data_IF_126684087540
#
_entry.id   IF_126684087540
#
_cell.length_a   1.000
_cell.length_b   1.000
_cell.length_c   1.000
_cell.angle_alpha   90.00
_cell.angle_beta   90.00
_cell.angle_gamma   90.00
#
_symmetry.space_group_name_H-M   'P 1'
#
loop_
_entity.id
_entity.type
_entity.pdbx_description
1 polymer ?
#
# COMPACT_ATOMS: atom_id res chain seq x y z
N UNK A 1 3.11 -8.68 19.28
CA UNK A 1 4.29 -8.39 18.77
C UNK A 1 3.82 -7.29 17.62
N UNK A 2 4.58 -6.18 17.67
CA UNK A 2 4.03 -5.12 16.64
C UNK A 2 4.97 -4.94 15.74
N UNK A 3 4.96 -5.32 14.42
CA UNK A 3 5.50 -4.75 13.10
C UNK A 3 5.75 -3.40 13.17
N UNK A 4 6.77 -2.84 13.07
CA UNK A 4 6.99 -1.48 12.56
C UNK A 4 7.09 -1.21 11.25
N UNK A 5 5.79 -0.75 11.03
CA UNK A 5 5.21 -0.38 9.68
C UNK A 5 5.74 0.99 9.25
N UNK A 6 6.49 1.46 8.18
CA UNK A 6 6.15 2.91 7.52
C UNK A 6 5.86 2.89 6.59
N UNK A 7 4.85 4.06 6.00
CA UNK A 7 4.12 4.16 5.54
C UNK A 7 4.37 5.55 4.39
N UNK A 8 4.75 5.75 3.16
CA UNK A 8 4.62 7.09 2.24
C UNK A 8 3.50 7.04 1.59
N UNK A 9 2.31 7.36 1.45
CA UNK A 9 0.86 6.98 0.32
C UNK A 9 0.63 8.60 0.29
N UNK A 10 -0.81 8.44 -1.04
CA UNK A 10 -1.31 9.90 -1.12
C UNK A 10 -2.68 8.53 -0.93
N UNK A 11 -3.39 9.35 0.07
CA UNK A 11 -4.74 9.07 0.40
C UNK A 11 -5.72 9.70 -0.23
N UNK A 12 -7.05 9.47 -0.47
CA UNK A 12 -8.00 10.49 -0.74
C UNK A 12 -8.79 11.05 0.91
N UNK A 13 -8.53 12.47 0.92
CA UNK A 13 -9.84 12.85 2.10
C UNK A 13 -10.75 11.63 2.51
N UNK A 14 -11.02 11.42 3.91
CA UNK A 14 -12.21 10.96 3.95
C UNK A 14 -13.20 12.32 4.05
N UNK A 15 -14.32 11.94 3.66
CA UNK A 15 -15.41 13.11 3.84
C UNK A 15 -16.92 12.37 3.63
N UNK A 16 -17.64 12.45 4.62
CA UNK A 16 -19.35 12.24 4.77
C UNK A 16 -19.87 11.89 3.88
N UNK A 17 -20.37 10.62 3.72
CA UNK A 17 -20.83 9.96 2.46
C UNK A 17 -20.49 9.94 1.35
N UNK A 18 -19.01 10.11 1.21
CA UNK A 18 -18.27 9.48 -0.33
C UNK A 18 -17.91 8.10 0.23
N UNK A 19 -17.57 7.16 -1.03
CA UNK A 19 -17.49 5.59 -0.94
C UNK A 19 -17.16 6.05 -2.47
N UNK A 20 -16.16 4.61 -2.47
CA UNK A 20 -15.50 4.05 -3.67
C UNK A 20 -15.79 2.97 -3.70
N UNK A 21 -15.63 2.45 -5.48
CA UNK A 21 -15.90 1.37 -5.74
C UNK A 21 -15.26 0.74 -6.90
N UNK A 22 -13.90 1.97 -7.28
CA UNK A 22 -12.76 1.68 -7.75
C UNK A 22 -11.59 2.56 -7.07
N UNK A 23 -10.32 1.40 -7.48
CA UNK A 23 -8.85 2.46 -7.00
C UNK A 23 -8.35 1.78 -8.78
N UNK A 24 -7.34 2.69 -9.12
CA UNK A 24 -6.46 2.05 -10.08
C UNK A 24 -5.48 2.81 -10.56
N UNK A 25 -4.42 2.57 -10.95
CA UNK A 25 -3.01 3.06 -10.99
C UNK A 25 -1.83 1.98 -11.98
N UNK A 26 -0.91 2.89 -12.11
CA UNK A 26 0.59 2.15 -12.91
C UNK A 26 1.72 2.51 -11.89
N UNK A 27 2.20 1.43 -11.29
CA UNK A 27 3.35 1.42 -10.47
C UNK A 27 4.05 0.88 -11.22
N UNK A 28 5.05 1.72 -10.84
CA UNK A 28 6.68 1.13 -11.64
C UNK A 28 7.54 1.08 -10.36
N UNK A 29 8.30 -0.26 -10.56
CA UNK A 29 8.37 -1.03 -9.93
C UNK A 29 9.97 -1.69 -10.47
N UNK A 30 10.20 -1.70 -9.01
CA UNK A 30 12.19 -2.16 -9.26
C UNK A 30 12.82 -3.09 -8.43
N UNK A 31 13.70 -4.05 -8.83
CA UNK A 31 14.16 -4.99 -7.71
C UNK A 31 14.58 -4.36 -6.86
N UNK A 32 14.31 -3.88 -5.66
CA UNK A 32 15.21 -3.92 -4.00
C UNK A 32 16.05 -4.63 -3.54
N UNK A 33 16.91 -4.49 -3.05
CA UNK A 33 18.01 -5.16 -2.25
C UNK A 33 17.40 -5.24 -0.67
N UNK A 34 16.35 -6.01 -0.29
CA UNK A 34 15.48 -6.36 0.57
C UNK A 34 16.56 -7.24 1.50
N UNK A 35 17.35 -6.76 2.73
CA UNK A 35 18.03 -7.65 3.30
C UNK A 35 17.17 -8.81 4.28
N UNK A 36 16.25 -7.47 4.95
CA UNK A 36 15.42 -8.31 6.39
C UNK A 36 14.19 -7.26 6.21
N UNK A 37 12.75 -7.82 6.68
CA UNK A 37 11.73 -7.03 6.15
C UNK A 37 10.93 -7.08 4.93
N UNK A 38 10.02 -6.84 4.55
CA UNK A 38 8.97 -6.40 3.78
C UNK A 38 9.12 -4.78 2.86
N UNK A 39 9.01 -4.85 1.58
CA UNK A 39 8.60 -3.63 0.99
C UNK A 39 7.81 -3.70 -0.27
N UNK A 40 6.75 -2.67 0.27
CA UNK A 40 5.76 -2.72 -0.91
C UNK A 40 5.68 -1.40 -1.61
N UNK A 41 5.11 -1.72 -2.90
CA UNK A 41 4.42 -0.92 -3.94
C UNK A 41 2.79 -0.88 -3.98
N UNK A 42 1.75 -0.40 -3.68
CA UNK A 42 0.41 -1.08 -3.59
C UNK A 42 -0.68 0.12 -4.11
N UNK A 43 -1.62 0.45 -4.34
CA UNK A 43 -2.68 0.91 -4.67
C UNK A 43 -4.10 0.17 -3.23
N UNK A 44 -4.65 0.93 -2.64
CA UNK A 44 -5.54 0.17 -1.73
C UNK A 44 -7.04 0.79 -1.71
N UNK A 45 -7.76 -0.05 -1.51
CA UNK A 45 -9.21 0.33 -0.92
C UNK A 45 -10.13 0.02 0.23
N UNK A 46 -9.80 0.44 1.10
CA UNK A 46 -10.31 0.45 2.62
C UNK A 46 -11.88 0.63 3.40
N UNK A 47 -12.34 -0.07 4.03
CA UNK A 47 -13.79 0.46 5.11
C UNK A 47 -13.21 -0.11 6.16
N UNK A 48 -14.12 0.66 7.25
CA UNK A 48 -13.46 0.68 8.46
C UNK A 48 -12.94 1.24 9.18
N UNK A 49 -12.28 1.29 11.25
CA UNK A 49 -11.43 1.82 11.33
C UNK A 49 -10.16 0.95 11.88
N UNK A 50 -9.43 1.07 12.04
CA UNK A 50 -8.01 0.93 12.91
C UNK A 50 -8.18 -0.97 12.94
N UNK A 51 -8.94 -1.22 14.10
CA UNK A 51 -9.24 -2.43 14.31
C UNK A 51 -10.67 -3.38 13.47
N UNK A 52 -11.16 -2.70 12.95
CA UNK A 52 -12.07 -3.34 12.02
C UNK A 52 -11.79 -3.53 10.08
N UNK A 53 -10.61 -2.70 10.04
CA UNK A 53 -10.27 -2.57 8.56
C UNK A 53 -10.73 -4.13 7.62
N UNK A 54 -11.37 -3.10 6.84
CA UNK A 54 -11.75 -4.27 5.78
C UNK A 54 -10.83 -4.31 4.65
N UNK A 55 -9.83 -4.11 3.91
CA UNK A 55 -9.06 -4.00 3.10
C UNK A 55 -9.05 -4.32 2.01
N UNK A 56 -8.88 -4.57 0.27
CA UNK A 56 -8.43 -5.00 -0.61
C UNK A 56 -7.38 -4.05 -0.53
N UNK A 57 -5.76 -4.67 -0.63
CA UNK A 57 -4.57 -3.86 -1.64
C UNK A 57 -3.83 -5.06 -2.54
N UNK A 58 -3.40 -4.46 -3.57
CA UNK A 58 -2.84 -5.07 -4.41
C UNK A 58 -1.43 -3.99 -4.55
N UNK A 59 -0.73 -5.06 -5.48
CA UNK A 59 0.57 -4.30 -6.14
C UNK A 59 1.93 -5.16 -6.10
N UNK A 60 3.03 -4.85 -5.99
CA UNK A 60 4.33 -5.09 -5.85
C UNK A 60 4.74 -5.51 -4.28
N UNK A 61 5.60 -6.53 -4.40
CA UNK A 61 6.38 -6.59 -3.14
C UNK A 61 7.91 -7.34 -3.34
N UNK A 62 8.50 -6.62 -1.98
CA UNK A 62 9.49 -7.90 -2.07
C UNK A 62 9.51 -8.18 -0.71
N UNK A 63 9.44 -9.84 -0.11
CA UNK A 63 9.77 -10.00 0.99
C UNK A 63 10.80 -11.28 1.17
N UNK A 64 11.90 -11.49 1.03
CA UNK A 64 12.63 -12.59 1.30
C UNK A 64 11.92 -13.35 2.29
N UNK A 65 11.26 -13.11 3.12
CA UNK A 65 10.98 -14.25 4.15
C UNK A 65 10.10 -14.93 3.87
N UNK A 66 8.94 -14.17 2.94
CA UNK A 66 7.49 -15.09 2.11
C UNK A 66 8.32 -15.57 1.52
N UNK A 67 8.94 -15.36 0.49
CA UNK A 67 9.66 -15.86 -0.85
C UNK A 67 11.00 -16.37 -1.27
N UNK A 68 11.38 -17.12 -0.06
CA UNK A 68 12.59 -18.22 0.03
C UNK A 68 14.02 -17.53 -0.39
N UNK A 69 14.16 -16.11 0.16
CA UNK A 69 15.23 -15.39 -0.30
C UNK A 69 15.07 -14.23 -1.21
N UNK A 70 14.29 -14.55 -2.29
CA UNK A 70 13.66 -13.56 -3.69
C UNK A 70 14.08 -12.11 -3.46
N UNK A 71 15.13 -11.85 -4.63
CA UNK A 71 15.22 -10.20 -4.82
C UNK A 71 14.47 -9.84 -5.54
N UNK A 72 13.34 -10.32 -6.25
CA UNK A 72 12.86 -9.75 -7.19
C UNK A 72 11.29 -9.27 -6.66
N UNK A 73 10.98 -8.60 -7.75
CA UNK A 73 9.69 -8.00 -7.09
C UNK A 73 8.04 -8.67 -7.46
N UNK A 74 7.31 -9.19 -6.65
CA UNK A 74 6.17 -10.06 -7.02
C UNK A 74 4.82 -9.87 -6.97
N UNK A 75 4.21 -9.58 -7.13
CA UNK A 75 2.71 -9.24 -7.60
C UNK A 75 1.86 -9.77 -6.35
N UNK A 76 0.95 -8.82 -5.43
CA UNK A 76 0.44 -9.41 -4.31
C UNK A 76 -0.97 -9.25 -4.48
N UNK A 77 -1.73 -9.92 -3.88
CA UNK A 77 -3.35 -9.53 -3.40
C UNK A 77 -3.22 -9.64 -1.88
N UNK A 78 -3.28 -8.51 -1.58
CA UNK A 78 -4.15 -9.14 0.13
C UNK A 78 -5.69 -8.61 0.52
N UNK A 79 -6.33 -9.45 1.05
CA UNK A 79 -7.61 -9.21 1.71
C UNK A 79 -7.85 -9.39 2.72
N UNK A 80 -8.18 -8.70 3.64
CA UNK A 80 -8.54 -8.51 4.95
C UNK A 80 -10.08 -7.82 5.02
N UNK A 81 -10.98 -8.53 6.54
CA UNK A 81 -12.07 -8.04 6.63
C UNK A 81 -11.89 -7.41 8.15
N UNK A 82 -11.08 -7.96 8.59
CA UNK A 82 -10.61 -7.23 10.52
C UNK A 82 -9.14 -6.76 10.35
N UNK A 83 -8.54 -6.47 9.67
CA UNK A 83 -7.57 -5.44 9.73
C UNK A 83 -6.14 -7.07 9.92
N UNK A 84 -6.31 -8.19 9.12
CA UNK A 84 -5.40 -9.01 9.35
C UNK A 84 -5.15 -9.90 10.83
N UNK A 85 -6.19 -9.87 11.56
CA UNK A 85 -6.22 -10.26 13.14
C UNK A 85 -6.11 -11.51 13.14
N UNK A 86 -7.57 -11.99 12.67
CA UNK A 86 -8.01 -13.29 12.55
C UNK A 86 -8.33 -13.87 11.19
N UNK A 87 -8.61 -13.23 9.83
CA UNK A 87 -8.53 -13.00 8.65
C UNK A 87 -7.65 -12.60 7.78
N UNK A 88 -7.59 -12.88 6.82
CA UNK A 88 -6.43 -12.78 5.63
C UNK A 88 -6.02 -13.55 4.74
N UNK A 89 -5.66 -13.32 3.35
CA UNK A 89 -5.46 -13.85 2.78
C UNK A 89 -4.00 -12.55 2.15
N UNK A 90 -3.32 -13.63 1.46
CA UNK A 90 -1.97 -13.34 0.70
C UNK A 90 -2.02 -13.79 -1.07
N UNK A 91 -1.52 -13.16 -1.84
CA UNK A 91 -1.85 -13.73 -2.83
C UNK A 91 -2.63 -14.08 -3.86
N UNK A 92 -2.70 -14.34 -5.30
CA UNK A 92 -3.47 -15.04 -6.19
C UNK A 92 -4.53 -16.15 -5.57
N UNK A 93 -4.33 -16.81 -4.81
CA UNK A 93 -4.64 -17.97 -4.30
C UNK A 93 -5.78 -17.77 -2.79
N UNK A 94 -6.43 -16.64 -3.14
CA UNK A 94 -7.59 -16.17 -2.18
C UNK A 94 -8.94 -16.44 -2.08
N UNK A 95 -9.58 -17.27 -1.54
CA UNK A 95 -11.07 -17.72 -1.84
C UNK A 95 -11.91 -16.62 -2.43
N UNK A 96 -12.86 -17.11 -3.38
CA UNK A 96 -13.70 -15.97 -3.89
C UNK A 96 -14.93 -15.62 -2.46
N UNK A 97 -14.55 -16.81 -1.42
CA UNK A 97 -16.14 -16.04 -0.68
C UNK A 97 -15.17 -15.08 0.27
N UNK A 98 -14.35 -14.63 0.65
CA UNK A 98 -13.18 -13.27 1.48
C UNK A 98 -13.24 -12.17 0.38
N UNK A 99 -13.89 -12.76 -0.61
CA UNK A 99 -14.21 -11.15 -1.46
C UNK A 99 -16.08 -10.59 -1.09
N UNK A 100 -16.77 -11.43 -0.92
CA UNK A 100 -17.81 -10.75 -0.42
C UNK A 100 -18.34 -9.90 0.91
N UNK A 101 -18.93 -9.17 0.86
CA UNK A 101 -18.75 -8.55 2.38
C UNK A 101 -17.62 -6.96 1.94
N UNK A 102 -17.40 -6.56 0.88
CA UNK A 102 -16.70 -5.38 0.74
C UNK A 102 -17.64 -4.01 0.30
N UNK A 103 -18.81 -3.32 1.85
CA UNK A 103 -19.58 -2.58 2.04
C UNK A 103 -19.06 -1.09 2.28
N UNK A 104 -19.08 -0.39 1.33
CA UNK A 104 -18.95 1.61 1.77
C UNK A 104 -17.32 1.02 1.85
N UNK A 105 -16.55 1.78 1.12
CA UNK A 105 -15.50 1.85 1.12
C UNK A 105 -15.09 3.15 1.25
N UNK A 106 -14.57 3.54 2.02
CA UNK A 106 -14.68 5.64 2.27
C UNK A 106 -13.10 5.47 2.04
N UNK A 107 -12.27 5.43 1.76
CA UNK A 107 -10.54 5.14 1.72
C UNK A 107 -9.93 4.61 0.27
N UNK A 108 -9.58 5.41 -0.29
CA UNK A 108 -8.43 4.67 -1.15
C UNK A 108 -7.44 5.31 -1.08
N UNK A 109 -6.29 5.07 -1.63
CA UNK A 109 -5.07 5.29 -1.62
C UNK A 109 -3.96 4.32 -2.25
N UNK A 110 -2.67 5.35 -2.68
CA UNK A 110 -1.88 4.71 -3.40
C UNK A 110 -0.17 4.97 -2.93
N UNK A 111 0.62 4.14 -2.74
CA UNK A 111 2.15 4.67 -2.28
C UNK A 111 2.72 3.61 -2.15
N UNK A 112 3.80 3.69 -1.06
CA UNK A 112 4.55 2.68 -0.73
C UNK A 112 4.66 2.09 1.19
N UNK A 113 4.86 0.94 1.39
CA UNK A 113 4.65 0.62 2.66
C UNK A 113 6.01 0.07 2.80
N UNK A 114 6.70 -0.07 4.01
CA UNK A 114 7.67 -0.68 4.41
C UNK A 114 7.66 -1.36 5.66
N UNK A 115 7.36 -3.12 6.00
CA UNK A 115 7.74 -3.12 6.99
C UNK A 115 8.57 -3.88 7.68
N UNK A 116 9.28 -3.24 8.90
CA UNK A 116 10.52 -3.75 9.48
C UNK A 116 10.48 -5.16 9.20
N UNK A 117 11.53 -5.70 9.89
CA UNK A 117 11.99 -6.98 10.38
C UNK A 117 11.43 -7.47 11.51
N UNK A 118 11.23 -8.62 12.21
CA UNK A 118 10.76 -9.04 13.63
C UNK A 118 11.67 -10.27 13.92
N UNK A 119 13.11 -9.91 15.25
CA UNK A 119 12.81 -8.47 15.82
C UNK A 119 13.45 -7.16 14.80
N UNK A 120 13.13 -5.95 15.42
CA UNK A 120 13.78 -5.16 14.61
C UNK A 120 14.82 -4.59 14.64
N UNK A 121 15.27 -4.87 13.64
CA UNK A 121 17.28 -4.46 13.37
C UNK A 121 17.59 -3.17 13.30
N UNK A 122 16.54 -1.96 13.65
CA UNK A 122 16.74 -0.71 13.13
C UNK A 122 16.75 -0.15 12.22
N UNK A 123 17.35 -1.46 11.09
CA UNK A 123 17.29 -0.73 9.47
C UNK A 123 15.87 -1.14 9.25
N UNK A 124 15.39 0.02 8.55
CA UNK A 124 14.34 -0.53 7.55
C UNK A 124 14.41 -1.19 6.12
N UNK A 125 13.62 -1.66 5.75
CA UNK A 125 13.99 -1.87 4.41
C UNK A 125 13.96 -0.89 3.16
N UNK A 126 14.17 -0.86 2.09
CA UNK A 126 14.34 0.15 1.14
C UNK A 126 12.81 0.10 0.65
N UNK A 127 12.02 1.44 0.17
CA UNK A 127 11.24 1.64 -0.65
C UNK A 127 11.20 2.31 -1.83
N UNK A 128 10.57 1.98 -2.52
CA UNK A 128 10.27 2.82 -3.65
C UNK A 128 11.43 2.27 -4.84
N UNK A 129 12.16 2.87 -5.22
CA UNK A 129 13.52 2.52 -6.09
C UNK A 129 14.80 2.17 -4.84
N UNK A 130 14.64 2.30 -3.81
CA UNK A 130 15.47 2.06 -3.12
C UNK A 130 17.18 3.36 -3.31
N UNK A 131 16.54 4.43 -4.21
CA UNK A 131 17.23 5.35 -3.92
C UNK A 131 17.41 6.62 -3.08
N UNK A 132 17.60 7.07 -1.84
CA UNK A 132 17.00 8.50 -1.14
C UNK A 132 17.15 9.54 -2.47
N UNK A 133 15.96 10.26 -2.33
CA UNK A 133 15.89 11.42 -3.23
C UNK A 133 17.21 12.07 -3.56
N UNK A 134 17.76 12.52 -5.00
CA UNK A 134 18.72 12.96 -5.38
C UNK A 134 18.72 13.85 -5.89
N UNK A 135 17.46 14.82 -6.42
CA UNK A 135 16.86 15.47 -7.47
C UNK A 135 16.43 14.84 -9.00
N UNK A 136 17.00 13.46 -9.02
CA UNK A 136 16.89 12.97 -10.24
C UNK A 136 15.54 12.19 -10.20
N UNK A 137 14.51 12.85 -11.14
CA UNK A 137 13.59 11.79 -11.44
C UNK A 137 13.21 10.93 -12.00
N UNK A 138 14.17 10.02 -12.65
CA UNK A 138 14.50 8.69 -13.08
C UNK A 138 14.79 7.51 -12.15
N UNK A 139 15.73 8.33 -11.04
CA UNK A 139 15.52 7.28 -9.86
C UNK A 139 14.17 7.48 -8.83
N UNK A 140 13.17 7.70 -9.23
CA UNK A 140 12.19 7.94 -7.81
C UNK A 140 10.93 7.17 -8.60
N UNK A 141 10.80 6.13 -8.15
CA UNK A 141 9.73 5.69 -8.08
C UNK A 141 7.97 6.31 -8.13
N UNK A 142 7.39 5.94 -9.07
CA UNK A 142 5.93 6.58 -9.28
C UNK A 142 4.91 6.14 -9.66
N UNK A 143 4.01 6.14 -8.80
CA UNK A 143 2.89 6.32 -9.20
C UNK A 143 2.10 7.18 -10.47
N UNK A 144 1.74 6.04 -11.88
CA UNK A 144 1.12 6.83 -12.77
C UNK A 144 -0.31 6.34 -13.13
N UNK A 145 -1.11 7.34 -13.83
CA UNK A 145 -2.42 7.15 -13.84
C UNK A 145 -3.55 7.12 -12.71
N UNK A 146 -3.73 7.77 -11.37
CA UNK A 146 -3.92 7.36 -10.26
C UNK A 146 -5.26 7.49 -10.07
N UNK A 147 -6.30 6.96 -10.22
CA UNK A 147 -7.51 7.20 -10.61
C UNK A 147 -8.44 6.71 -9.76
N UNK A 148 -9.59 6.94 -9.04
CA UNK A 148 -10.58 6.24 -8.90
C UNK A 148 -11.96 6.61 -9.20
N UNK A 149 -13.04 5.34 -8.59
CA UNK A 149 -14.08 5.66 -8.69
C UNK A 149 -14.92 5.54 -7.90
N UNK A 150 -15.70 7.09 -7.53
CA UNK A 150 -16.95 6.82 -6.44
C UNK A 150 -18.07 6.28 -6.63
N UNK A 151 -19.17 5.99 -5.51
CA UNK A 151 -20.36 5.65 -5.43
C UNK A 151 -21.73 5.94 -6.45
N UNK A 152 -21.27 7.68 -7.29
CA UNK A 152 -21.76 7.54 -8.29
C UNK A 152 -21.32 6.83 -9.37
N UNK A 153 -20.45 6.15 -9.56
CA UNK A 153 -19.56 5.71 -10.70
C UNK A 153 -18.94 6.86 -11.44
N UNK A 154 -18.80 8.26 -10.81
CA UNK A 154 -17.52 9.06 -11.42
C UNK A 154 -16.40 8.53 -11.41
N UNK A 155 -15.96 8.43 -12.49
CA UNK A 155 -14.19 8.46 -12.11
C UNK A 155 -13.17 9.96 -11.97
N UNK A 156 -12.54 9.99 -11.10
CA UNK A 156 -11.73 11.22 -11.15
C UNK A 156 -10.40 10.85 -10.39
N UNK A 157 -9.14 11.92 -10.28
CA UNK A 157 -7.83 11.95 -9.68
C UNK A 157 -7.81 12.43 -8.62
N UNK A 158 -6.27 12.15 -7.74
CA UNK A 158 -6.15 12.48 -6.80
C UNK A 158 -6.06 14.52 -7.43
N UNK A 159 -6.30 15.04 -6.83
CA UNK A 159 -6.05 16.78 -7.20
C UNK A 159 -6.28 17.75 -6.45
N UNK A 160 -5.59 18.68 -6.46
CA UNK A 160 -5.67 20.00 -5.05
C UNK A 160 -5.96 19.55 -3.63
N UNK A 161 -6.84 19.96 -2.86
CA UNK A 161 -6.99 19.40 -1.61
C UNK A 161 -7.58 18.14 -1.67
N UNK A 162 -8.01 17.09 -2.28
CA UNK A 162 -9.18 16.19 -2.71
C UNK A 162 -8.11 15.42 -1.93
N UNK A 163 -6.67 15.17 -1.32
CA UNK A 163 -6.29 14.24 -1.45
C UNK A 163 -5.20 14.34 0.21
N UNK A 164 -4.92 13.73 1.05
CA UNK A 164 -3.99 14.03 1.85
C UNK A 164 -2.60 13.12 1.89
N UNK A 165 -1.46 13.64 1.92
CA UNK A 165 -0.20 12.81 2.47
C UNK A 165 -0.03 12.18 3.85
N UNK A 166 0.19 10.81 3.90
CA UNK A 166 0.66 9.73 4.88
C UNK A 166 2.00 9.91 4.88
N UNK A 167 2.54 10.02 5.21
CA UNK A 167 4.51 10.12 5.85
C UNK A 167 4.41 9.45 7.18
N UNK A 168 4.83 8.42 7.39
CA UNK A 168 5.23 8.07 8.33
C UNK A 168 6.71 8.54 8.87
N UNK A 169 6.93 9.01 9.95
CA UNK A 169 8.22 9.59 10.32
C UNK A 169 8.78 10.20 8.91
N UNK A 170 8.63 11.44 8.95
CA UNK A 170 9.33 12.25 7.50
C UNK A 170 10.84 12.02 7.78
N UNK A 171 10.84 12.67 9.16
CA UNK A 171 12.61 13.08 9.42
C UNK A 171 13.62 11.78 9.22
N UNK A 172 12.89 10.64 8.89
CA UNK A 172 14.02 9.50 8.38
C UNK A 172 13.69 9.37 6.67
N UNK A 173 12.77 9.73 6.02
CA UNK A 173 13.06 9.88 4.79
C UNK A 173 13.20 10.84 3.68
N UNK A 174 14.42 11.89 4.51
CA UNK A 174 14.75 13.43 4.01
C UNK A 174 16.15 13.62 3.01
N UNK A 175 15.53 13.71 2.01
CA UNK A 175 16.83 14.08 1.03
C UNK A 175 17.83 14.95 1.20
#
# INVERSE_FOLDING_TARGET
>A
MKIVEKTAMIQMRHLPGRSYTRVKGNIVVYNLNVKQGDSYAAIQIISGEERKTNAIITGWMVSPTLYSGAKYSIFFAHRTIDGSKTTGCLNLNCPAKIFNNFANPQIVGWGGIVAASNPPTGVSPPMGSGVFPDGKYEHSCSIRFAQYTNNLGIEDRPHGDSHEKIIDCPSRYIV
#
